data_IF_665131512624
#
_entry.id   IF_665131512624
#
_cell.length_a   1.000
_cell.length_b   1.000
_cell.length_c   1.000
_cell.angle_alpha   90.00
_cell.angle_beta   90.00
_cell.angle_gamma   90.00
#
_symmetry.space_group_name_H-M   'P 1'
#
loop_
_entity.id
_entity.type
_entity.pdbx_description
1 polymer ?
#
# COMPACT_ATOMS: atom_id res chain seq x y z
N UNK A 1 12.87 7.98 -1.98
CA UNK A 1 11.58 7.29 -2.52
C UNK A 1 11.60 6.37 -1.80
N UNK A 2 9.90 5.95 -1.46
CA UNK A 2 9.70 4.95 -0.56
C UNK A 2 8.93 3.34 -0.88
N UNK A 3 9.18 2.20 -0.41
CA UNK A 3 9.01 1.29 -0.72
C UNK A 3 8.17 0.32 -0.06
N UNK A 4 7.45 -0.96 -0.55
CA UNK A 4 6.94 -1.92 0.08
C UNK A 4 7.74 -2.76 -0.40
N UNK A 5 8.76 -3.71 -0.19
CA UNK A 5 9.44 -4.82 -0.16
C UNK A 5 8.69 -6.09 0.08
N UNK A 6 9.27 -6.86 -1.23
CA UNK A 6 8.36 -8.78 -1.08
C UNK A 6 8.52 -9.39 0.66
N UNK A 7 7.85 -9.61 1.11
CA UNK A 7 7.59 -10.52 2.30
C UNK A 7 7.01 -9.36 3.62
N UNK A 8 6.90 -7.81 2.91
CA UNK A 8 6.98 -7.18 4.08
C UNK A 8 5.28 -6.73 3.60
N UNK A 9 4.66 -6.22 5.04
CA UNK A 9 3.30 -6.09 5.03
C UNK A 9 3.42 -4.36 5.51
N UNK A 10 1.93 -3.47 5.16
CA UNK A 10 1.64 -2.43 5.48
C UNK A 10 0.39 -2.89 5.85
N UNK A 11 0.17 -2.44 7.18
CA UNK A 11 -1.01 -2.50 7.86
C UNK A 11 -2.11 -1.34 8.41
N UNK A 12 -3.38 -1.57 8.17
CA UNK A 12 -4.19 -0.17 8.52
C UNK A 12 -3.98 0.19 10.14
N UNK A 13 -4.17 1.41 10.77
CA UNK A 13 -4.28 1.45 11.89
C UNK A 13 -5.63 0.90 12.45
N UNK A 14 -6.32 0.30 13.66
CA UNK A 14 -7.36 -0.36 14.74
C UNK A 14 -8.64 0.81 13.95
N UNK A 15 -8.68 1.75 14.56
CA UNK A 15 -10.09 2.78 14.36
C UNK A 15 -9.25 4.21 13.90
N UNK A 16 -10.66 4.92 13.81
CA UNK A 16 -9.73 6.61 13.31
C UNK A 16 -9.12 7.21 14.29
N UNK A 17 -9.22 6.88 15.38
CA UNK A 17 -8.33 7.42 16.81
C UNK A 17 -7.50 6.39 17.74
N UNK A 18 -7.56 4.84 16.98
CA UNK A 18 -6.54 3.78 17.39
C UNK A 18 -5.70 3.78 16.61
N UNK A 19 -4.31 4.02 16.55
CA UNK A 19 -3.45 3.87 15.61
C UNK A 19 -2.54 2.49 16.13
N UNK A 20 -3.07 1.40 16.72
CA UNK A 20 -2.93 0.14 16.66
C UNK A 20 -2.71 -0.25 16.21
N UNK A 21 -2.58 -1.50 15.94
CA UNK A 21 -2.60 -2.46 14.48
C UNK A 21 -3.99 -2.83 14.12
N UNK A 22 -4.53 -2.83 13.06
CA UNK A 22 -6.22 -2.45 12.29
C UNK A 22 -5.89 -4.43 11.43
N UNK A 23 -7.25 -4.67 10.91
CA UNK A 23 -7.55 -5.52 10.28
C UNK A 23 -7.38 -5.64 8.89
N UNK A 24 -7.21 -4.39 8.03
CA UNK A 24 -6.66 -4.39 7.16
C UNK A 24 -5.09 -4.55 6.97
N UNK A 25 -4.91 -5.30 5.65
CA UNK A 25 -3.34 -5.61 5.17
C UNK A 25 -2.92 -5.82 3.82
N UNK A 26 -1.92 -4.62 3.44
CA UNK A 26 -1.02 -4.65 2.42
C UNK A 26 -0.01 -5.73 2.40
N UNK A 27 -0.32 -6.25 1.33
CA UNK A 27 1.26 -7.39 1.60
C UNK A 27 1.49 -7.84 0.13
N UNK A 28 2.42 -7.61 -0.09
CA UNK A 28 3.54 -8.40 -1.21
C UNK A 28 3.70 -9.76 -0.72
N UNK A 29 3.80 -10.74 -1.13
CA UNK A 29 3.77 -11.68 -1.45
C UNK A 29 5.07 -12.09 -2.22
N UNK A 30 5.77 -13.56 -1.21
CA UNK A 30 6.82 -14.35 -1.80
C UNK A 30 6.79 -14.36 -3.32
N UNK A 31 5.68 -15.10 -3.45
CA UNK A 31 4.88 -15.04 -4.82
C UNK A 31 5.17 -13.74 -6.05
N UNK A 32 5.35 -12.60 -5.53
CA UNK A 32 4.87 -11.23 -5.98
C UNK A 32 3.47 -11.27 -6.35
N UNK A 33 2.76 -11.55 -5.56
CA UNK A 33 1.32 -11.19 -5.59
C UNK A 33 1.21 -10.28 -5.08
N UNK A 34 0.55 -8.83 -4.97
CA UNK A 34 -0.05 -7.57 -3.89
C UNK A 34 -1.03 -7.93 -3.82
N UNK A 35 -1.29 -8.16 -2.56
CA UNK A 35 -2.81 -8.79 -2.03
C UNK A 35 -3.34 -7.66 -0.90
N UNK A 36 -4.46 -7.12 -1.08
CA UNK A 36 -5.15 -6.36 0.11
C UNK A 36 -6.36 -7.44 0.84
N UNK A 37 -5.69 -8.09 1.97
CA UNK A 37 -5.87 -8.78 2.84
C UNK A 37 -6.72 -8.51 4.29
N UNK A 38 -7.69 -8.52 4.76
CA UNK A 38 -8.76 -8.62 6.06
C UNK A 38 -8.14 -9.83 7.26
N UNK A 39 -7.80 -9.44 8.34
CA UNK A 39 -7.60 -10.10 9.09
C UNK A 39 -9.09 -10.46 9.72
N UNK A 40 -8.69 -11.40 10.54
CA UNK A 40 -9.87 -12.08 11.62
C UNK A 40 -9.63 -10.88 12.55
N UNK A 41 -11.11 -9.97 12.61
CA UNK A 41 -10.75 -8.75 13.92
C UNK A 41 -10.75 -9.25 15.25
N UNK A 42 -11.09 -10.47 15.97
CA UNK A 42 -10.79 -10.82 16.95
C UNK A 42 -9.07 -11.22 17.10
N UNK A 43 -8.80 -11.99 16.37
CA UNK A 43 -7.37 -12.18 16.46
C UNK A 43 -6.00 -11.17 15.56
N UNK A 44 -6.53 -10.86 14.72
CA UNK A 44 -5.42 -9.48 14.51
C UNK A 44 -4.62 -10.04 13.75
N UNK A 45 -4.01 -11.44 13.89
CA UNK A 45 -2.92 -12.49 13.68
C UNK A 45 -2.62 -12.49 11.71
N UNK A 46 -1.30 -12.31 11.67
CA UNK A 46 -0.78 -11.94 10.43
C UNK A 46 -1.24 -13.64 9.26
N UNK A 47 -1.18 -14.26 10.55
CA UNK A 47 -1.62 -15.97 9.82
C UNK A 47 -3.23 -15.87 9.48
N UNK A 48 -3.93 -15.15 10.23
CA UNK A 48 -5.42 -15.76 9.87
C UNK A 48 -6.48 -14.71 9.38
N UNK A 49 -6.18 -14.88 8.02
CA UNK A 49 -6.62 -14.02 7.15
C UNK A 49 -8.02 -14.50 6.66
N UNK A 50 -9.05 -13.62 7.39
CA UNK A 50 -11.04 -13.77 6.89
C UNK A 50 -11.20 -13.86 5.42
N UNK A 51 -10.34 -12.48 4.72
CA UNK A 51 -11.04 -12.56 3.15
C UNK A 51 -10.03 -11.62 2.58
N UNK A 52 -9.53 -12.30 1.47
CA UNK A 52 -9.25 -11.94 0.08
C UNK A 52 -9.54 -10.65 -0.51
N UNK A 53 -9.67 -9.54 -0.59
CA UNK A 53 -10.42 -8.38 -0.99
C UNK A 53 -10.04 -8.17 -2.21
N UNK A 54 -8.36 -8.13 -2.83
CA UNK A 54 -7.96 -7.90 -3.97
C UNK A 54 -6.55 -8.63 -3.98
N UNK A 55 -6.08 -9.27 -5.53
CA UNK A 55 -4.96 -9.05 -5.70
C UNK A 55 -4.54 -8.79 -7.23
N UNK A 56 -3.32 -8.85 -7.15
CA UNK A 56 -2.71 -8.01 -8.47
C UNK A 56 -1.99 -9.23 -9.53
N UNK A 57 -2.41 -10.61 -9.25
CA UNK A 57 -2.42 -11.99 -9.74
C UNK A 57 -0.85 -11.49 -10.26
N UNK A 58 -0.04 -11.13 -9.95
CA UNK A 58 1.15 -11.10 -10.52
C UNK A 58 2.75 -11.55 -10.16
N UNK A 59 2.51 -13.05 -10.28
CA UNK A 59 2.49 -14.20 -9.66
C UNK A 59 3.98 -15.18 -11.01
N UNK A 60 3.51 -15.15 -11.92
CA UNK A 60 4.05 -15.80 -13.06
C UNK A 60 3.90 -15.57 -14.48
N UNK A 61 4.79 -15.42 -15.21
CA UNK A 61 6.15 -15.33 -15.29
C UNK A 61 7.09 -14.18 -14.80
N UNK A 62 6.59 -13.87 -14.55
CA UNK A 62 7.24 -12.27 -14.21
C UNK A 62 6.38 -11.91 -12.85
N UNK A 63 7.12 -11.92 -11.70
CA UNK A 63 6.39 -12.00 -10.17
C UNK A 63 6.93 -10.39 -9.83
N UNK A 64 6.18 -10.12 -9.36
CA UNK A 64 5.91 -8.72 -8.18
C UNK A 64 6.88 -8.45 -7.42
N UNK A 65 8.26 -7.59 -7.56
CA UNK A 65 9.44 -7.90 -6.61
C UNK A 65 9.16 -6.47 -5.92
N UNK A 66 8.70 -5.43 -6.04
CA UNK A 66 8.78 -4.45 -5.04
C UNK A 66 7.69 -3.81 -5.19
N UNK A 67 6.96 -2.89 -4.43
CA UNK A 67 6.05 -2.11 -4.29
C UNK A 67 6.59 -0.59 -4.51
N UNK A 68 6.64 0.26 -5.36
CA UNK A 68 7.60 1.51 -5.12
C UNK A 68 6.36 2.74 -5.75
N UNK A 69 6.80 3.69 -4.42
CA UNK A 69 6.35 4.92 -4.65
C UNK A 69 6.68 5.60 -5.10
N UNK A 70 6.44 5.78 -6.53
CA UNK A 70 7.38 7.07 -7.22
C UNK A 70 6.77 8.96 -7.14
N UNK A 71 7.83 9.47 -7.53
CA UNK A 71 8.30 10.88 -7.25
C UNK A 71 7.22 11.42 -8.16
N UNK A 72 6.26 10.91 -9.36
CA UNK A 72 5.05 11.28 -9.90
C UNK A 72 3.81 10.55 -8.85
N UNK A 73 3.53 10.04 -7.68
CA UNK A 73 2.50 9.43 -7.00
C UNK A 73 1.92 8.39 -7.76
N UNK A 74 2.79 7.80 -7.87
CA UNK A 74 2.56 6.31 -8.95
C UNK A 74 2.72 5.71 -7.90
N UNK A 75 1.85 4.29 -7.28
CA UNK A 75 2.26 3.05 -6.84
C UNK A 75 2.11 2.09 -8.13
N UNK A 76 3.63 1.58 -8.05
CA UNK A 76 4.67 0.46 -9.25
C UNK A 76 4.79 -0.27 -8.41
N UNK A 77 3.77 -1.83 -8.62
CA UNK A 77 4.96 -3.06 -8.96
C UNK A 77 5.22 -3.07 -9.95
N UNK A 78 6.55 -4.12 -10.26
CA UNK A 78 6.93 -4.01 -11.32
C UNK A 78 6.49 -4.80 -12.46
N UNK A 79 5.37 -5.14 -12.41
CA UNK A 79 4.36 -5.32 -13.56
C UNK A 79 2.93 -4.20 -13.78
N UNK A 80 2.53 -3.85 -12.32
CA UNK A 80 1.61 -2.86 -12.56
C UNK A 80 1.26 -1.67 -11.85
N UNK A 81 0.88 -0.67 -12.54
CA UNK A 81 0.66 0.82 -12.59
C UNK A 81 -0.49 0.82 -11.79
N UNK A 82 -0.95 1.00 -10.25
CA UNK A 82 -2.30 1.32 -9.78
C UNK A 82 -3.08 2.58 -9.95
N UNK A 83 -2.12 3.82 -10.29
CA UNK A 83 -2.37 5.24 -10.62
C UNK A 83 -2.01 5.18 -12.32
N UNK A 84 -3.38 5.79 -12.53
CA UNK A 84 -3.31 6.15 -14.42
C UNK A 84 -3.33 7.80 -14.05
N UNK A 85 -3.72 8.86 -13.76
CA UNK A 85 -3.73 10.06 -13.72
C UNK A 85 -2.24 10.39 -14.07
N UNK A 86 -1.85 11.73 -14.79
CA UNK A 86 -0.92 12.30 -15.46
C UNK A 86 0.20 12.55 -14.12
N UNK A 87 1.03 12.60 -14.13
CA UNK A 87 2.27 13.20 -13.27
C UNK A 87 2.54 14.38 -13.35
N UNK A 88 1.94 15.12 -11.81
CA UNK A 88 2.45 16.41 -11.36
C UNK A 88 3.71 16.23 -10.77
N UNK A 89 4.63 16.59 -11.84
CA UNK A 89 5.77 16.77 -12.07
C UNK A 89 6.13 17.42 -10.66
N UNK A 90 7.05 17.62 -9.43
CA UNK A 90 7.82 18.42 -8.94
C UNK A 90 8.50 18.27 -8.21
N UNK A 91 10.18 18.56 -7.85
CA UNK A 91 11.16 18.61 -6.98
C UNK A 91 10.47 18.17 -5.39
N UNK A 92 9.47 19.03 -5.08
CA UNK A 92 9.89 19.42 -3.85
C UNK A 92 8.42 18.66 -3.29
N UNK A 93 7.96 17.84 -3.70
CA UNK A 93 6.40 17.32 -2.95
C UNK A 93 6.53 16.33 -2.20
N UNK A 94 6.43 15.84 -1.56
CA UNK A 94 6.51 14.71 -0.69
C UNK A 94 5.31 13.53 -1.10
N UNK A 95 5.52 12.47 -1.26
CA UNK A 95 4.31 11.35 -1.10
C UNK A 95 4.29 10.50 -0.43
N UNK A 96 2.60 10.42 -0.09
CA UNK A 96 2.66 9.40 1.42
C UNK A 96 1.23 8.81 0.60
N UNK A 97 1.48 7.22 1.00
CA UNK A 97 -0.22 6.31 0.95
C UNK A 97 0.22 6.06 1.86
N UNK A 98 -1.39 5.72 2.68
CA UNK A 98 -2.01 5.55 4.13
C UNK A 98 -2.87 4.58 3.56
N UNK A 99 -2.89 2.94 4.41
CA UNK A 99 -3.81 1.83 4.62
C UNK A 99 -4.83 2.22 5.20
N UNK A 100 -5.92 3.07 4.94
CA UNK A 100 -6.87 3.94 6.41
C UNK A 100 -7.72 2.09 7.05
N UNK A 101 -8.31 2.58 8.33
CA UNK A 101 -8.78 1.46 9.33
C UNK A 101 -10.05 0.97 8.30
N UNK A 102 -10.58 1.62 7.74
CA UNK A 102 -11.95 1.13 6.51
C UNK A 102 -11.34 0.12 5.57
N UNK A 103 -9.98 0.15 5.84
CA UNK A 103 -9.45 -0.37 4.20
C UNK A 103 -8.94 0.04 2.77
N UNK A 104 -9.38 1.42 2.85
CA UNK A 104 -8.92 2.34 1.63
C UNK A 104 -7.34 2.68 1.71
N UNK A 105 -6.72 2.40 0.34
CA UNK A 105 -5.74 2.58 0.24
C UNK A 105 -5.49 4.22 -0.35
N UNK A 106 -5.05 5.39 0.25
CA UNK A 106 -4.78 6.20 0.09
C UNK A 106 -3.83 6.85 -0.67
N UNK A 107 -3.05 7.54 -2.08
CA UNK A 107 -2.23 8.44 -2.45
C UNK A 107 -2.35 10.04 -2.22
N UNK A 108 -1.52 10.16 -1.52
CA UNK A 108 -1.60 11.91 -1.75
C UNK A 108 -0.45 12.45 -1.99
N UNK A 109 -0.24 13.82 -2.55
CA UNK A 109 1.26 14.42 -2.86
C UNK A 109 0.67 15.83 -1.79
N UNK A 110 1.51 15.80 -0.71
CA UNK A 110 1.50 17.09 0.33
C UNK A 110 2.51 18.03 -0.47
N UNK A 111 2.76 19.16 -0.94
CA UNK A 111 3.38 20.49 -1.06
C UNK A 111 3.91 20.60 0.66
N UNK A 112 5.18 21.47 0.81
CA UNK A 112 5.42 22.04 1.75
C UNK A 112 4.76 23.55 1.72
N UNK A 113 3.89 23.39 3.05
CA UNK A 113 3.30 24.85 3.14
C UNK A 113 4.52 25.82 3.01
N UNK A 114 5.10 26.70 2.20
CA UNK A 114 5.88 28.04 2.51
C UNK A 114 5.66 28.68 3.60
N UNK A 115 6.46 28.78 5.16
CA UNK A 115 6.34 29.79 5.54
C UNK A 115 6.78 30.83 5.17
N UNK A 116 5.83 32.06 4.95
CA UNK A 116 6.06 33.32 4.65
C UNK A 116 6.43 34.15 5.85
#
# INVERSE_FOLDING_TARGET
>A
MSSLDVGRNLSSRRTETDFGKGKFRLHLGLDGNLQLLVLNSNSLSDSDVYFHYYESRTKEPNPGTRLVFNRSGYINNSMLTLNKEAPVSSTDFYHRAVLHFDGVLISSVLSPQGEY
#
